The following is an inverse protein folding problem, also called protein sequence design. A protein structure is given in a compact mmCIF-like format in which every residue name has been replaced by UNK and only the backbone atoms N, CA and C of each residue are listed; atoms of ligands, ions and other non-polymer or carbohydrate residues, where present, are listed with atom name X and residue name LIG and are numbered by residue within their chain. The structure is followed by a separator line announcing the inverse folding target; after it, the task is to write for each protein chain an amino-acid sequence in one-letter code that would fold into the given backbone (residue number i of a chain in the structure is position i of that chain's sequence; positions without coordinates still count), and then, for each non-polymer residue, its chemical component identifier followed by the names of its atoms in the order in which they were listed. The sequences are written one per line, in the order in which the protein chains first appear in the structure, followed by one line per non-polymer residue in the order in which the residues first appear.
data_IF_997505735333
#
_entry.id   IF_997505735333
#
_cell.length_a   1.000
_cell.length_b   1.000
_cell.length_c   1.000
_cell.angle_alpha   90.00
_cell.angle_beta   90.00
_cell.angle_gamma   90.00
#
_symmetry.space_group_name_H-M   'P 1'
#
loop_
_entity.id
_entity.type
_entity.pdbx_description
1 polymer ?
#
# COMPACT_ATOMS: atom_id res chain seq x y z
N UNK A 1 9.81 7.27 11.17
CA UNK A 1 10.95 7.50 10.11
C UNK A 1 11.01 7.14 8.62
N UNK A 2 10.13 7.30 8.28
CA UNK A 2 10.02 7.23 6.75
C UNK A 2 10.54 8.89 6.51
N UNK A 3 10.21 9.40 6.92
CA UNK A 3 10.97 11.00 6.82
C UNK A 3 12.36 11.27 6.91
N UNK A 4 13.55 10.28 6.70
CA UNK A 4 14.71 10.10 7.55
C UNK A 4 15.05 9.27 6.69
N UNK A 5 16.63 9.86 6.50
CA UNK A 5 17.43 8.63 5.50
C UNK A 5 17.52 7.18 6.90
N UNK A 6 17.81 6.40 6.09
CA UNK A 6 18.02 6.44 4.55
C UNK A 6 16.47 5.59 3.71
N UNK A 7 15.65 5.86 4.54
CA UNK A 7 14.29 4.94 4.67
C UNK A 7 13.12 6.22 3.81
N UNK A 8 13.99 7.50 3.51
CA UNK A 8 13.14 8.38 2.73
C UNK A 8 13.46 8.14 1.67
N UNK A 9 14.79 7.87 0.88
CA UNK A 9 15.45 7.74 0.06
C UNK A 9 15.05 6.19 -0.65
N UNK A 10 14.52 4.98 -0.28
CA UNK A 10 14.41 3.74 -0.70
C UNK A 10 12.98 3.51 -2.05
N UNK A 11 13.63 3.06 -2.90
CA UNK A 11 12.97 3.18 -3.99
C UNK A 11 11.01 3.13 -3.64
N UNK A 12 11.19 1.78 -3.00
CA UNK A 12 9.87 1.37 -2.67
C UNK A 12 8.78 2.32 -2.08
N UNK A 13 9.44 3.30 -1.52
CA UNK A 13 8.91 4.16 -0.71
C UNK A 13 8.15 5.88 -1.76
N UNK A 14 8.50 5.36 -3.01
CA UNK A 14 8.29 6.16 -3.95
C UNK A 14 8.86 7.69 -3.55
N UNK A 15 10.27 8.08 -3.46
CA UNK A 15 10.48 9.34 -3.14
C UNK A 15 9.99 10.80 -3.37
N UNK A 16 9.69 11.04 -4.67
CA UNK A 16 8.59 11.90 -5.01
C UNK A 16 7.65 12.68 -4.42
N UNK A 17 6.75 11.14 -4.66
CA UNK A 17 5.37 11.09 -4.25
C UNK A 17 5.64 11.79 -2.13
N UNK A 18 6.58 10.78 -1.52
CA UNK A 18 6.67 11.16 -0.35
C UNK A 18 6.75 12.05 0.34
N UNK A 19 7.33 12.61 -0.40
CA UNK A 19 8.43 14.13 -0.29
C UNK A 19 6.73 15.20 -0.67
N UNK A 20 6.00 15.17 -1.26
CA UNK A 20 5.11 16.07 -1.22
C UNK A 20 3.89 15.29 -0.39
N UNK A 21 3.56 14.59 -0.13
CA UNK A 21 2.84 14.40 0.97
C UNK A 21 3.43 14.26 2.43
N UNK A 22 4.40 14.48 2.73
CA UNK A 22 5.01 14.11 4.00
C UNK A 22 5.28 16.32 4.30
N UNK A 23 5.45 16.97 3.02
CA UNK A 23 5.50 18.33 3.24
C UNK A 23 4.00 18.91 3.78
N UNK A 24 2.92 18.38 2.67
CA UNK A 24 1.57 18.90 3.53
C UNK A 24 1.13 18.08 5.11
N UNK A 25 1.77 17.28 5.97
CA UNK A 25 1.91 16.43 6.90
C UNK A 25 2.47 17.47 7.93
N UNK A 26 3.59 18.13 7.68
CA UNK A 26 4.37 18.74 8.02
C UNK A 26 3.42 20.14 8.60
N UNK A 27 2.85 20.93 7.36
CA UNK A 27 2.37 21.53 7.60
C UNK A 27 0.76 21.89 8.63
N UNK A 28 0.27 20.59 8.76
CA UNK A 28 -0.93 20.48 9.18
C UNK A 28 -0.43 19.94 10.85
N UNK A 29 0.85 19.22 11.29
CA UNK A 29 0.98 19.52 12.32
C UNK A 29 1.59 20.69 13.14
N UNK A 30 2.33 22.00 12.05
CA UNK A 30 2.79 22.94 12.59
C UNK A 30 2.24 24.01 13.06
N UNK A 31 0.70 24.08 11.73
CA UNK A 31 -0.53 24.87 12.41
C UNK A 31 -1.28 24.06 13.57
N UNK A 32 -1.69 22.70 14.23
CA UNK A 32 -1.83 22.49 15.22
C UNK A 32 -1.24 22.71 16.06
N UNK A 33 0.26 22.69 16.27
CA UNK A 33 0.89 22.81 17.13
C UNK A 33 0.67 23.84 18.02
N UNK A 34 0.72 24.85 16.70
CA UNK A 34 0.92 26.62 16.99
C UNK A 34 -0.30 27.01 17.68
N UNK A 35 -1.63 26.43 17.62
CA UNK A 35 -2.73 26.81 18.14
C UNK A 35 -2.75 26.85 19.99
N UNK A 36 -1.18 26.60 20.62
CA UNK A 36 -1.54 26.97 21.66
C UNK A 36 -1.88 25.74 22.54
N UNK A 37 -2.13 24.67 22.21
CA UNK A 37 -3.18 23.58 22.94
C UNK A 37 -1.84 23.26 23.71
N UNK A 38 -2.84 22.40 25.23
CA UNK A 38 -2.12 21.92 26.07
C UNK A 38 -1.61 20.14 25.32
N UNK A 39 -1.92 19.71 24.15
CA UNK A 39 -1.70 18.28 23.56
C UNK A 39 -1.29 19.27 22.34
N UNK A 40 0.12 18.36 21.80
CA UNK A 40 0.71 18.52 20.55
C UNK A 40 0.59 17.23 19.49
N UNK A 41 0.66 17.08 18.50
CA UNK A 41 0.57 15.67 17.50
C UNK A 41 2.03 16.04 17.18
N UNK A 42 2.27 14.62 17.09
CA UNK A 42 3.52 13.82 16.04
C UNK A 42 3.43 14.00 14.80
N UNK A 43 4.30 13.80 13.93
CA UNK A 43 4.49 13.50 12.80
C UNK A 43 4.17 12.22 12.35
N UNK A 44 4.58 11.08 13.50
CA UNK A 44 4.40 9.80 13.25
C UNK A 44 3.20 9.52 13.55
N UNK A 45 2.03 10.06 14.50
CA UNK A 45 0.72 9.62 14.92
C UNK A 45 -0.25 10.56 13.60
N UNK A 46 0.55 11.62 13.13
CA UNK A 46 -0.24 12.39 12.00
C UNK A 46 -0.62 11.38 10.53
N UNK A 47 0.59 10.38 9.96
CA UNK A 47 1.00 9.70 9.11
C UNK A 47 -0.45 8.56 9.44
N UNK A 48 -0.27 8.03 10.69
CA UNK A 48 -1.34 6.90 11.05
C UNK A 48 -2.41 7.53 10.93
N UNK A 49 -3.18 9.08 11.06
CA UNK A 49 -4.90 9.01 11.51
C UNK A 49 -5.08 9.43 10.05
N UNK A 50 -3.77 9.93 9.14
CA UNK A 50 -4.06 10.36 7.99
C UNK A 50 -4.61 9.14 6.98
N UNK A 51 -4.01 7.82 7.17
CA UNK A 51 -4.16 6.34 7.15
C UNK A 51 -5.58 6.46 6.90
N UNK A 52 -5.76 6.37 8.48
CA UNK A 52 -7.05 6.12 8.81
C UNK A 52 -8.34 6.52 8.14
N UNK A 53 -7.88 7.95 7.88
CA UNK A 53 -9.23 9.12 7.09
C UNK A 53 -9.38 8.49 5.59
N UNK A 54 -7.69 7.87 5.26
CA UNK A 54 -8.35 7.77 3.94
C UNK A 54 -8.78 6.34 3.68
N UNK A 55 -8.69 5.44 4.78
CA UNK A 55 -9.42 3.99 4.72
C UNK A 55 -10.67 4.39 5.01
N UNK A 56 -11.44 5.70 5.96
CA UNK A 56 -12.52 5.44 6.51
C UNK A 56 -13.34 6.30 5.05
N UNK A 57 -12.70 7.10 4.19
CA UNK A 57 -13.01 7.96 3.08
C UNK A 57 -13.48 6.82 1.63
N UNK A 58 -12.52 5.95 1.95
CA UNK A 58 -12.68 4.84 0.66
C UNK A 58 -13.61 3.93 0.93
N UNK A 59 -14.19 3.25 2.46
CA UNK A 59 -15.32 2.90 2.69
C UNK A 59 -16.67 3.62 2.57
N UNK A 60 -16.48 5.07 2.70
CA UNK A 60 -17.71 5.68 2.47
C UNK A 60 -17.71 6.16 0.99
N UNK A 61 -16.84 6.39 0.12
CA UNK A 61 -17.15 6.22 -1.13
C UNK A 61 -17.64 4.60 -1.86
N UNK A 62 -17.62 3.41 -1.06
CA UNK A 62 -18.10 2.28 -1.00
C UNK A 62 -19.81 2.23 -0.49
N UNK A 63 -20.29 3.46 0.05
CA UNK A 63 -21.71 3.24 0.85
C UNK A 63 -21.56 2.52 1.98
N UNK A 64 -20.22 2.60 2.78
CA UNK A 64 -20.10 1.74 3.79
C UNK A 64 -19.26 2.95 5.19
N UNK A 65 -20.08 3.22 6.41
CA UNK A 65 -19.68 4.18 7.29
C UNK A 65 -18.49 2.95 8.03
N UNK A 66 -17.58 3.10 8.15
CA UNK A 66 -16.14 2.76 9.39
C UNK A 66 -15.80 3.49 10.19
N UNK A 67 -15.47 3.73 11.09
CA UNK A 67 -14.13 4.17 12.15
C UNK A 67 -13.74 3.24 12.08
N UNK A 68 -12.22 3.99 12.29
CA UNK A 68 -10.39 3.21 12.35
C UNK A 68 -10.10 3.03 13.42
N UNK A 69 -9.87 2.05 14.10
CA UNK A 69 -9.16 2.46 15.89
C UNK A 69 -7.88 3.33 15.71
N UNK A 70 -8.00 4.42 16.06
CA UNK A 70 -6.54 5.29 16.53
C UNK A 70 -6.09 5.41 17.91
N UNK A 71 -4.71 4.99 18.20
CA UNK A 71 -3.75 4.71 19.50
C UNK A 71 -3.08 5.80 19.21
N UNK A 72 -2.96 7.19 19.97
CA UNK A 72 -1.80 7.87 19.82
C UNK A 72 -0.94 7.40 21.03
N UNK A 73 0.43 8.17 20.94
CA UNK A 73 1.63 7.73 21.77
C UNK A 73 2.68 8.03 20.37
N UNK A 74 2.67 7.84 19.34
CA UNK A 74 4.17 7.38 18.56
C UNK A 74 4.87 9.32 18.54
N UNK A 75 6.22 8.85 18.51
CA UNK A 75 7.36 10.18 19.20
C UNK A 75 7.85 10.45 17.68
N UNK A 76 8.02 11.90 16.97
CA UNK A 76 9.47 11.75 15.87
C UNK A 76 10.59 11.36 16.82
N UNK A 77 11.26 10.95 16.05
CA UNK A 77 12.73 10.82 15.76
C UNK A 77 13.63 12.06 14.98
N UNK A 78 14.89 12.37 15.28
CA UNK A 78 14.87 13.33 14.62
C UNK A 78 16.82 12.05 13.30
N UNK A 79 17.19 13.00 12.92
CA UNK A 79 18.33 12.15 11.78
C UNK A 79 19.64 11.91 12.61
N UNK A 80 19.67 12.55 13.91
CA UNK A 80 21.33 12.19 14.67
C UNK A 80 20.46 11.49 15.66
N UNK A 81 19.56 10.67 15.94
CA UNK A 81 18.92 9.99 16.79
C UNK A 81 18.59 8.34 15.58
N UNK A 82 18.99 8.54 14.42
CA UNK A 82 19.08 7.61 13.73
C UNK A 82 20.05 6.87 13.41
N UNK A 83 20.40 5.77 13.83
CA UNK A 83 21.65 4.83 13.13
C UNK A 83 21.31 4.24 11.51
N UNK A 84 21.77 5.21 10.58
CA UNK A 84 21.71 4.89 8.85
C UNK A 84 21.93 3.23 8.66
N UNK A 85 23.60 3.54 8.57
CA UNK A 85 23.76 2.32 8.03
C UNK A 85 22.83 0.98 9.15
N UNK A 86 22.56 0.56 10.07
CA UNK A 86 21.87 -0.76 10.96
C UNK A 86 20.77 0.00 10.09
N UNK A 87 19.94 0.50 9.92
CA UNK A 87 18.57 0.85 9.08
C UNK A 87 18.84 0.39 7.48
N UNK A 88 20.07 0.58 6.94
CA UNK A 88 19.96 0.31 5.24
C UNK A 88 19.92 -1.11 5.51
N UNK A 89 20.57 -2.23 6.24
CA UNK A 89 19.67 -3.25 5.91
C UNK A 89 17.94 -3.67 6.05
N UNK A 90 17.48 -2.83 6.53
CA UNK A 90 15.87 -3.51 6.27
C UNK A 90 15.23 -2.70 4.85
N UNK A 91 15.93 -2.13 3.99
CA UNK A 91 15.77 -1.95 2.92
C UNK A 91 14.73 -3.49 2.30
N UNK A 92 13.15 -3.24 2.19
CA UNK A 92 12.79 -4.04 1.84
C UNK A 92 12.91 -4.51 0.36
N UNK A 93 12.74 -5.84 0.11
CA UNK A 93 13.80 -6.77 -1.45
C UNK A 93 12.14 -6.88 -1.98
N UNK A 94 11.04 -7.01 -1.25
CA UNK A 94 9.50 -7.12 -1.86
C UNK A 94 8.39 -6.65 -0.47
N UNK A 95 7.55 -5.91 -1.42
CA UNK A 95 6.28 -5.66 -0.17
C UNK A 95 4.82 -6.28 -1.23
N UNK A 96 4.20 -7.05 -0.69
CA UNK A 96 3.30 -7.36 -1.54
C UNK A 96 2.27 -6.71 -1.39
N UNK A 97 2.06 -5.78 -0.68
CA UNK A 97 0.82 -4.80 -0.07
C UNK A 97 1.41 -3.45 -1.33
N UNK A 98 2.08 -3.14 -2.25
CA UNK A 98 2.40 -2.23 -2.99
C UNK A 98 2.52 -2.92 -4.56
N UNK A 99 3.01 -4.45 -4.65
CA UNK A 99 3.21 -5.12 -5.47
C UNK A 99 4.60 -4.56 -6.31
N UNK A 100 5.69 -5.07 -5.35
CA UNK A 100 7.28 -4.63 -5.60
C UNK A 100 7.82 -5.63 -5.56
N UNK A 101 8.55 -6.19 -5.80
CA UNK A 101 9.84 -6.69 -6.16
C UNK A 101 10.97 -6.57 -6.52
N UNK A 102 12.42 -6.42 -6.34
CA UNK A 102 13.45 -6.27 -6.55
C UNK A 102 13.77 -7.53 -7.37
N UNK A 103 14.08 -7.00 -8.50
CA UNK A 103 14.31 -7.99 -10.06
C UNK A 103 15.40 -9.61 -9.04
N UNK A 104 16.31 -8.58 -8.21
CA UNK A 104 17.61 -9.93 -7.88
C UNK A 104 16.82 -10.82 -7.09
N UNK A 105 15.54 -10.77 -6.29
CA UNK A 105 15.02 -11.50 -5.28
C UNK A 105 14.26 -12.36 -6.12
N UNK A 106 14.91 -13.49 -5.40
CA UNK A 106 13.86 -15.04 -6.50
C UNK A 106 13.29 -15.89 -6.27
N UNK A 107 12.56 -15.67 -4.27
CA UNK A 107 11.55 -16.41 -3.99
C UNK A 107 10.40 -15.99 -5.00
N UNK A 108 9.16 -16.57 -5.23
CA UNK A 108 7.81 -16.32 -5.59
C UNK A 108 6.93 -15.62 -4.99
N UNK A 109 5.77 -15.35 -5.69
CA UNK A 109 5.04 -13.92 -5.33
C UNK A 109 4.21 -14.61 -3.79
N UNK A 110 3.76 -16.17 -4.38
CA UNK A 110 3.64 -16.69 -3.54
C UNK A 110 3.80 -17.48 -1.91
N UNK A 111 4.90 -17.61 -1.93
CA UNK A 111 5.96 -17.66 -1.03
C UNK A 111 6.01 -16.44 -0.11
N UNK A 112 6.56 -15.57 -0.89
CA UNK A 112 6.22 -14.38 -0.04
C UNK A 112 5.22 -13.49 0.69
N UNK A 113 3.81 -14.29 -0.16
CA UNK A 113 2.48 -13.85 0.72
C UNK A 113 2.27 -14.55 1.67
N UNK A 114 2.87 -15.85 1.61
CA UNK A 114 2.55 -16.92 2.66
C UNK A 114 3.26 -16.74 3.81
N UNK A 115 4.69 -16.60 4.13
CA UNK A 115 5.57 -15.73 4.36
C UNK A 115 4.62 -14.22 5.48
N UNK A 116 4.35 -13.41 4.54
CA UNK A 116 3.76 -12.17 5.37
C UNK A 116 2.63 -12.19 6.01
N UNK A 117 1.79 -13.14 5.10
CA UNK A 117 0.41 -13.78 6.01
C UNK A 117 0.68 -14.15 7.59
N UNK A 118 1.81 -15.10 7.92
CA UNK A 118 2.31 -15.46 9.13
C UNK A 118 2.78 -14.55 10.23
N UNK A 119 3.55 -13.69 9.60
CA UNK A 119 4.38 -12.15 10.21
C UNK A 119 3.17 -11.75 10.97
N UNK A 120 2.56 -11.39 10.24
CA UNK A 120 0.35 -10.63 10.37
C UNK A 120 -0.12 -11.40 11.22
N UNK A 121 -0.60 -12.65 11.30
CA UNK A 121 -0.79 -13.89 12.18
C UNK A 121 -2.53 -13.99 11.03
N UNK A 122 -2.50 -13.57 9.79
CA UNK A 122 -3.45 -13.54 8.88
C UNK A 122 -3.88 -15.13 8.37
N UNK A 123 -4.67 -15.76 8.19
CA UNK A 123 -4.66 -16.96 7.60
C UNK A 123 -4.60 -16.63 5.91
N UNK A 124 -4.68 -17.45 4.91
CA UNK A 124 -4.23 -17.18 4.18
C UNK A 124 -5.72 -16.67 3.04
N UNK A 125 -7.20 -16.95 3.24
CA UNK A 125 -8.26 -15.83 2.69
C UNK A 125 -8.07 -14.55 3.45
N UNK A 126 -7.52 -14.31 4.60
CA UNK A 126 -7.80 -12.92 5.25
C UNK A 126 -6.62 -12.56 4.21
N UNK A 127 -5.28 -12.84 4.41
CA UNK A 127 -4.55 -12.68 3.14
C UNK A 127 -4.61 -11.61 1.73
N UNK A 128 -5.89 -12.91 1.36
CA UNK A 128 -6.27 -12.62 0.08
C UNK A 128 -7.14 -11.39 0.02
N UNK A 129 -7.91 -11.52 0.97
CA UNK A 129 -8.76 -10.20 1.52
C UNK A 129 -7.86 -8.50 1.92
N UNK A 130 -6.93 -8.75 2.33
CA UNK A 130 -6.50 -7.85 2.35
C UNK A 130 -5.61 -7.17 1.24
N UNK A 131 -5.05 -7.81 0.49
CA UNK A 131 -4.83 -7.51 -0.61
C UNK A 131 -5.49 -7.33 -1.82
N UNK A 132 -6.46 -7.60 -1.74
CA UNK A 132 -7.59 -7.37 -2.88
C UNK A 132 -7.95 -5.83 -2.51
N UNK A 133 -8.24 -5.40 -1.13
CA UNK A 133 -8.57 -4.18 -0.62
C UNK A 133 -7.46 -3.53 -1.31
N UNK A 134 -6.56 -3.59 -0.75
CA UNK A 134 -5.04 -2.74 -1.29
C UNK A 134 -5.12 -2.51 -2.61
N UNK A 135 -5.58 -3.16 -3.71
CA UNK A 135 -5.46 -3.25 -5.02
C UNK A 135 -6.48 -2.15 -5.34
N UNK A 136 -7.61 -2.39 -4.78
CA UNK A 136 -8.84 -1.75 -5.14
C UNK A 136 -8.65 -0.17 -4.34
N UNK A 137 -7.77 0.08 -3.66
CA UNK A 137 -7.21 1.49 -3.20
C UNK A 137 -5.95 1.70 -3.90
N UNK A 138 -5.58 1.07 -4.71
CA UNK A 138 -4.26 1.74 -5.90
C UNK A 138 -2.91 2.32 -4.99
N UNK A 139 -2.41 1.00 -4.16
CA UNK A 139 -1.36 1.08 -3.27
C UNK A 139 -0.12 0.78 -3.80
N UNK A 140 -0.14 0.26 -4.99
CA UNK A 140 0.79 -0.06 -6.19
C UNK A 140 1.74 0.59 -6.25
N UNK A 141 3.47 0.19 -5.87
CA UNK A 141 4.86 1.10 -6.34
C UNK A 141 4.43 1.55 -7.85
N UNK A 142 4.89 2.72 -7.99
CA UNK A 142 4.90 3.08 -9.19
C UNK A 142 3.69 3.83 -9.86
N UNK A 143 2.94 3.44 -9.08
CA UNK A 143 1.30 4.03 -9.89
C UNK A 143 0.59 2.57 -10.71
N UNK A 144 1.44 1.15 -10.67
CA UNK A 144 1.32 0.67 -11.56
C UNK A 144 -0.45 0.27 -11.54
N UNK A 145 -1.03 -0.39 -12.37
CA UNK A 145 -2.12 -0.73 -12.78
C UNK A 145 -2.36 -2.73 -12.67
N UNK A 146 -0.93 -3.12 -12.28
CA UNK A 146 -0.99 -4.39 -12.23
C UNK A 146 -1.76 -5.38 -10.85
N UNK A 147 -3.10 -5.63 -11.45
CA UNK A 147 -3.71 -6.40 -10.07
C UNK A 147 -4.52 -5.69 -9.79
N UNK A 148 -5.19 -4.30 -10.45
CA UNK A 148 -6.00 -3.10 -9.83
C UNK A 148 -7.06 -3.57 -10.92
N UNK A 149 -8.00 -3.99 -10.50
CA UNK A 149 -9.28 -4.92 -11.01
C UNK A 149 -10.56 -3.96 -10.78
N UNK A 150 -10.39 -2.54 -10.74
CA UNK A 150 -11.34 -1.98 -10.68
C UNK A 150 -11.27 -0.80 -11.24
N UNK A 151 -12.12 -0.45 -11.69
CA UNK A 151 -12.53 1.41 -12.64
C UNK A 151 -12.70 2.33 -11.46
N UNK A 152 -13.09 1.95 -10.05
CA UNK A 152 -13.31 3.09 -9.46
C UNK A 152 -11.91 3.14 -7.89
N UNK A 153 -10.95 3.10 -8.26
CA UNK A 153 -9.79 3.55 -7.48
C UNK A 153 -10.16 4.21 -6.50
N UNK A 154 -9.67 3.58 -5.11
CA UNK A 154 -9.75 4.96 -3.95
C UNK A 154 -11.24 4.21 -3.38
N UNK A 155 -11.63 3.38 -3.91
CA UNK A 155 -13.53 3.08 -3.74
C UNK A 155 -12.76 1.29 -3.11
N UNK A 156 -13.44 1.47 -1.53
CA UNK A 156 -12.99 -0.50 -1.03
C UNK A 156 -13.97 -1.29 -1.29
N UNK A 157 -14.34 -1.44 -2.36
CA UNK A 157 -15.29 -2.07 -2.86
C UNK A 157 -14.63 -3.69 -3.50
N UNK A 158 -15.99 -5.03 -3.36
CA UNK A 158 -15.44 -5.84 -3.79
C UNK A 158 -15.02 -6.20 -5.37
N UNK A 159 -14.64 -5.50 -5.67
CA UNK A 159 -14.59 -4.92 -7.20
C UNK A 159 -13.26 -6.09 -7.98
N UNK A 160 -12.25 -5.92 -6.71
CA UNK A 160 -10.77 -7.27 -7.35
C UNK A 160 -11.65 -8.63 -6.89
N UNK A 161 -12.50 -8.77 -6.55
CA UNK A 161 -12.91 -10.62 -6.77
C UNK A 161 -14.05 -10.81 -7.29
N UNK A 162 -15.06 -9.88 -7.69
CA UNK A 162 -15.85 -9.81 -9.04
C UNK A 162 -15.27 -10.18 -10.04
N UNK A 163 -14.21 -8.93 -10.49
CA UNK A 163 -13.76 -9.16 -11.67
C UNK A 163 -12.59 -9.96 -11.93
N UNK A 164 -11.82 -10.37 -11.15
CA UNK A 164 -10.80 -11.33 -11.12
C UNK A 164 -11.61 -12.87 -11.36
N UNK A 165 -12.79 -13.36 -10.73
CA UNK A 165 -13.70 -14.25 -10.96
C UNK A 165 -14.48 -14.55 -12.15
N UNK A 166 -14.85 -13.51 -13.01
CA UNK A 166 -15.48 -13.10 -14.34
C UNK A 166 -15.07 -14.21 -14.88
N UNK A 167 -15.80 -14.65 -15.24
CA UNK A 167 -16.02 -15.99 -16.24
C UNK A 167 -15.63 -15.66 -18.00
N UNK A 168 -16.21 -14.19 -17.96
CA UNK A 168 -15.78 -13.74 -19.60
C UNK A 168 -14.14 -13.24 -19.45
N UNK A 169 -13.63 -13.80 -18.78
CA UNK A 169 -12.29 -12.70 -18.53
C UNK A 169 -11.59 -14.68 -18.54
N UNK A 170 -10.57 -14.22 -19.37
CA UNK A 170 -9.50 -15.56 -19.72
C UNK A 170 -8.09 -15.22 -19.11
N UNK A 171 -7.57 -15.67 -18.06
CA UNK A 171 -6.35 -15.38 -17.76
C UNK A 171 -5.08 -15.91 -18.39
N UNK A 172 -4.02 -15.13 -18.73
CA UNK A 172 -2.78 -16.02 -19.29
C UNK A 172 -1.68 -15.74 -19.15
N UNK A 173 -0.48 -16.35 -18.62
CA UNK A 173 0.38 -15.90 -18.38
C UNK A 173 0.98 -15.37 -19.64
N UNK A 174 2.20 -13.68 -19.42
CA UNK A 174 2.57 -13.24 -20.52
C UNK A 174 4.47 -13.68 -20.32
N UNK A 175 4.94 -14.14 -19.38
CA UNK A 175 6.33 -14.48 -19.57
C UNK A 175 6.29 -16.08 -18.82
N UNK A 176 7.66 -16.78 -18.64
CA UNK A 176 8.01 -18.26 -18.54
C UNK A 176 7.87 -18.24 -17.04
N UNK A 177 8.25 -17.08 -16.37
CA UNK A 177 8.17 -17.29 -14.66
C UNK A 177 6.42 -17.17 -14.14
N UNK A 178 5.78 -16.52 -15.37
CA UNK A 178 4.01 -16.45 -14.92
C UNK A 178 3.80 -15.66 -13.05
N UNK A 179 4.86 -14.35 -13.73
CA UNK A 179 4.67 -13.49 -12.84
C UNK A 179 3.87 -11.88 -13.02
N UNK A 180 3.84 -12.19 -14.86
CA UNK A 180 2.76 -10.93 -15.14
C UNK A 180 1.61 -11.87 -15.66
N UNK A 181 0.55 -11.58 -16.12
CA UNK A 181 -0.44 -11.97 -16.45
C UNK A 181 -1.68 -10.85 -17.60
N UNK A 182 -2.67 -11.64 -18.24
CA UNK A 182 -3.26 -10.92 -18.83
C UNK A 182 -4.57 -11.19 -18.92
N UNK A 183 -5.48 -10.58 -18.91
CA UNK A 183 -7.15 -10.87 -18.38
C UNK A 183 -7.69 -10.19 -19.91
N UNK A 184 -7.95 -11.21 -20.53
CA UNK A 184 -8.46 -10.68 -21.54
C UNK A 184 -10.29 -11.50 -21.83
N UNK A 185 -10.74 -10.22 -22.39
CA UNK A 185 -12.21 -10.45 -22.93
C UNK A 185 -12.44 -11.92 -23.65
N UNK A 186 -12.99 -12.56 -23.45
CA UNK A 186 -13.47 -14.06 -23.99
C UNK A 186 -13.95 -14.02 -25.12
N UNK A 187 -14.47 -13.44 -25.62
CA UNK A 187 -14.98 -12.72 -27.25
C UNK A 187 -14.49 -12.35 -28.09
N UNK A 188 -13.92 -11.00 -27.50
CA UNK A 188 -13.26 -10.04 -28.43
C UNK A 188 -11.68 -10.46 -28.43
N UNK A 189 -10.92 -10.97 -27.51
CA UNK A 189 -9.57 -11.11 -27.15
C UNK A 189 -9.11 -10.01 -26.38
N UNK A 190 -10.04 -9.01 -26.73
CA UNK A 190 -9.12 -7.58 -25.98
C UNK A 190 -8.39 -7.90 -24.32
N UNK A 191 -7.54 -7.21 -24.40
CA UNK A 191 -6.86 -6.87 -23.04
C UNK A 191 -7.65 -5.97 -21.95
N UNK A 192 -8.02 -6.57 -20.44
CA UNK A 192 -8.98 -5.78 -20.24
C UNK A 192 -8.26 -5.96 -18.90
N UNK A 193 -7.11 -6.57 -18.29
CA UNK A 193 -7.17 -6.47 -17.34
C UNK A 193 -5.26 -7.17 -17.31
N UNK A 194 -4.91 -5.95 -16.15
CA UNK A 194 -3.01 -6.54 -15.92
C UNK A 194 -2.66 -7.14 -14.37
N UNK A 195 -2.10 -8.11 -14.55
CA UNK A 195 -1.50 -8.65 -12.99
C UNK A 195 -0.41 -8.88 -13.23
#
# INVERSE_FOLDING_TARGET
RIALEPQRSWAVNNPAQLTKVLAVYKQIQEEFNAKGAAKKVSLADLIVLGGAAGLEQAAQNAGVSIQVPFVPGRMDATQEQTDVNSFAVLEPMADAFRNYKKAQYTFTTEELMVDKAQLLGLTTPEMTVLLGGMRVLGTNFDDSNKGVFTKNVGTLSNDFFVNLLDMNIVWKPMDANQELFEGRDRKTGAVVYTA
#
